data_IF_749616785235
#
_entry.id   IF_749616785235
#
_cell.length_a   1.000
_cell.length_b   1.000
_cell.length_c   1.000
_cell.angle_alpha   90.00
_cell.angle_beta   90.00
_cell.angle_gamma   90.00
#
_symmetry.space_group_name_H-M   'P 1'
#
loop_
_entity.id
_entity.type
_entity.pdbx_description
1 polymer ?
#
# COMPACT_ATOMS: atom_id res chain seq x y z
N UNK A 1 -3.01 21.09 -19.38
CA UNK A 1 -2.33 20.08 -18.70
C UNK A 1 -1.51 19.40 -19.98
N UNK A 2 -0.46 18.54 -19.68
CA UNK A 2 0.54 18.04 -20.52
C UNK A 2 -0.17 16.64 -21.18
N UNK A 3 -0.29 16.08 -21.92
CA UNK A 3 -0.62 15.01 -22.14
C UNK A 3 -0.13 13.47 -21.62
N UNK A 4 -1.30 12.60 -21.59
CA UNK A 4 -1.18 11.65 -20.68
C UNK A 4 0.18 11.09 -21.41
N UNK A 5 0.16 10.87 -22.68
CA UNK A 5 1.42 10.04 -23.19
C UNK A 5 3.06 10.75 -22.96
N UNK A 6 2.71 12.48 -22.96
CA UNK A 6 4.02 12.67 -22.25
C UNK A 6 3.83 12.90 -20.82
N UNK A 7 3.22 12.66 -20.20
CA UNK A 7 3.24 12.46 -18.74
C UNK A 7 3.97 10.73 -18.87
N UNK A 8 3.91 9.67 -19.49
CA UNK A 8 3.79 8.58 -19.49
C UNK A 8 5.46 8.41 -19.94
N UNK A 9 5.59 9.34 -21.04
CA UNK A 9 6.97 9.42 -21.85
C UNK A 9 7.92 9.76 -20.30
N UNK A 10 7.96 10.90 -19.78
CA UNK A 10 8.23 11.83 -18.77
C UNK A 10 8.64 10.47 -17.10
N UNK A 11 7.54 9.43 -17.11
CA UNK A 11 7.72 8.95 -15.87
C UNK A 11 9.17 7.90 -16.42
N UNK A 12 8.86 7.03 -17.69
CA UNK A 12 9.90 6.60 -18.34
C UNK A 12 10.94 6.97 -18.13
N UNK A 13 11.23 8.38 -18.30
CA UNK A 13 12.95 8.59 -18.95
C UNK A 13 13.34 9.57 -17.81
N UNK A 14 12.18 9.92 -16.71
CA UNK A 14 13.30 10.00 -15.38
C UNK A 14 12.97 9.48 -13.99
N UNK A 15 12.59 8.47 -14.18
CA UNK A 15 12.92 7.35 -12.79
C UNK A 15 14.25 6.25 -13.12
N UNK A 16 15.53 6.96 -13.46
CA UNK A 16 16.59 6.41 -13.65
C UNK A 16 17.56 7.16 -12.75
N UNK A 17 17.74 8.17 -12.10
CA UNK A 17 18.38 9.10 -11.15
C UNK A 17 17.87 9.60 -10.38
N UNK A 18 18.27 9.59 -8.92
CA UNK A 18 17.26 10.38 -7.71
C UNK A 18 17.48 11.68 -8.34
N UNK A 19 18.36 12.65 -9.20
CA UNK A 19 18.08 14.10 -9.49
C UNK A 19 16.76 13.88 -10.48
N UNK A 20 16.43 13.11 -11.33
CA UNK A 20 15.56 12.95 -12.41
C UNK A 20 14.15 12.47 -11.61
N UNK A 21 14.44 11.75 -10.34
CA UNK A 21 13.52 11.23 -10.01
C UNK A 21 12.46 12.64 -9.07
N UNK A 22 13.70 13.38 -8.27
CA UNK A 22 12.92 14.49 -7.65
C UNK A 22 12.43 15.46 -8.72
N UNK A 23 12.39 15.41 -10.19
CA UNK A 23 12.25 16.06 -11.02
C UNK A 23 10.65 15.97 -11.56
N UNK A 24 10.60 14.11 -11.64
CA UNK A 24 9.38 13.48 -12.25
C UNK A 24 8.32 13.74 -10.85
N UNK A 25 9.12 13.70 -9.64
CA UNK A 25 7.82 14.08 -8.44
C UNK A 25 7.34 15.45 -8.59
N UNK A 26 8.13 16.23 -9.08
CA UNK A 26 7.46 18.06 -8.79
C UNK A 26 6.40 17.61 -10.00
N UNK A 27 6.62 16.98 -11.09
CA UNK A 27 5.47 17.43 -12.43
C UNK A 27 4.75 16.76 -11.94
N UNK A 28 4.76 14.84 -11.09
CA UNK A 28 3.61 14.21 -10.67
C UNK A 28 2.62 15.47 -10.09
N UNK A 29 3.46 15.84 -8.74
CA UNK A 29 2.28 16.61 -7.52
C UNK A 29 1.77 18.18 -8.81
N UNK A 30 2.18 18.09 -9.44
CA UNK A 30 1.39 19.23 -10.61
C UNK A 30 0.28 18.60 -11.59
N UNK A 31 0.03 17.46 -11.70
CA UNK A 31 -0.26 16.57 -12.43
C UNK A 31 -1.78 16.26 -11.44
N UNK A 32 -1.33 16.04 -10.22
CA UNK A 32 -2.17 15.38 -9.14
C UNK A 32 -3.84 15.89 -9.12
N UNK A 33 -4.58 14.83 -8.62
CA UNK A 33 -5.82 15.43 -8.25
C UNK A 33 -6.70 15.17 -8.70
N UNK A 34 -8.07 16.42 -9.15
CA UNK A 34 -8.60 16.12 -10.61
C UNK A 34 -8.09 16.19 -11.83
N UNK A 35 -7.03 16.69 -12.04
CA UNK A 35 -6.60 16.54 -13.54
C UNK A 35 -6.21 14.69 -13.76
N UNK A 36 -5.54 13.95 -13.40
CA UNK A 36 -5.45 12.70 -13.64
C UNK A 36 -6.69 12.08 -13.34
N UNK A 37 -7.25 12.11 -12.43
CA UNK A 37 -8.74 11.58 -11.88
C UNK A 37 -9.70 11.30 -13.29
N UNK A 38 -9.87 12.71 -13.67
CA UNK A 38 -10.79 13.08 -15.07
C UNK A 38 -10.64 12.26 -16.12
N UNK A 39 -8.78 11.40 -16.61
CA UNK A 39 -8.83 10.61 -17.24
C UNK A 39 -8.59 9.30 -16.99
N UNK A 40 -8.95 9.12 -15.72
CA UNK A 40 -8.78 7.82 -14.77
C UNK A 40 -8.61 6.60 -15.60
N UNK A 41 -9.57 6.28 -16.21
CA UNK A 41 -10.22 5.13 -17.65
C UNK A 41 -9.33 4.91 -18.50
N UNK A 42 -8.55 6.14 -19.05
CA UNK A 42 -7.50 6.17 -20.25
C UNK A 42 -6.06 6.24 -19.26
N UNK A 43 -6.00 6.22 -18.04
CA UNK A 43 -4.29 5.56 -17.26
C UNK A 43 -4.02 4.17 -17.82
N UNK A 44 -5.42 3.75 -17.59
CA UNK A 44 -5.45 1.77 -17.51
C UNK A 44 -4.63 1.21 -18.43
N UNK A 45 -4.38 1.48 -20.07
CA UNK A 45 -3.79 0.79 -21.07
C UNK A 45 -2.25 1.22 -20.49
N UNK A 46 -1.92 2.57 -20.19
CA UNK A 46 -0.49 2.78 -19.55
C UNK A 46 0.32 2.32 -19.05
N UNK A 47 -0.67 1.90 -17.49
CA UNK A 47 0.27 0.91 -16.37
C UNK A 47 0.73 -0.16 -17.41
N UNK A 48 0.49 -1.15 -18.38
CA UNK A 48 0.96 -2.05 -18.78
C UNK A 48 2.77 -1.66 -19.15
N UNK A 49 2.59 -0.45 -20.10
CA UNK A 49 3.68 0.35 -20.64
C UNK A 49 4.92 0.47 -19.64
N UNK A 50 4.48 0.81 -18.25
CA UNK A 50 5.17 0.98 -16.76
C UNK A 50 5.73 -0.47 -16.82
N UNK A 51 7.06 -0.46 -16.04
CA UNK A 51 7.61 -1.66 -14.89
C UNK A 51 6.97 -0.77 -13.54
N UNK A 52 6.50 -2.05 -12.77
CA UNK A 52 6.41 -1.23 -11.23
C UNK A 52 7.64 -1.31 -10.31
N UNK A 53 8.90 -2.10 -10.92
CA UNK A 53 10.15 -1.90 -9.99
C UNK A 53 10.77 -0.78 -10.36
N UNK A 54 11.14 -0.23 -11.65
CA UNK A 54 11.55 0.79 -12.05
C UNK A 54 10.77 1.95 -11.96
N UNK A 55 9.68 2.27 -12.37
CA UNK A 55 8.52 3.03 -12.21
C UNK A 55 8.11 3.93 -11.69
N UNK A 56 8.05 3.21 -10.03
CA UNK A 56 7.28 3.02 -8.80
C UNK A 56 6.45 4.24 -8.42
N UNK A 57 7.26 5.51 -8.46
CA UNK A 57 6.89 6.48 -7.80
C UNK A 57 5.68 7.36 -9.53
N UNK A 58 5.77 7.46 -10.69
CA UNK A 58 4.76 7.70 -11.71
C UNK A 58 3.54 6.63 -11.85
N UNK A 59 3.75 4.85 -11.57
CA UNK A 59 3.08 3.95 -11.23
C UNK A 59 2.02 4.24 -10.48
N UNK A 60 2.47 4.83 -8.95
CA UNK A 60 2.05 4.94 -7.97
C UNK A 60 0.70 6.24 -8.03
N UNK A 61 1.00 6.72 -8.42
CA UNK A 61 0.00 8.49 -8.84
C UNK A 61 -0.80 7.89 -9.98
N UNK A 62 -0.39 7.35 -10.83
CA UNK A 62 -1.62 6.68 -12.10
C UNK A 62 -2.60 6.35 -11.10
N UNK A 63 -2.23 4.58 -10.38
CA UNK A 63 -2.41 4.06 -9.69
C UNK A 63 -3.47 4.34 -8.73
N UNK A 64 -3.12 5.32 -7.92
CA UNK A 64 -3.99 6.10 -7.18
C UNK A 64 -5.25 7.01 -7.49
N UNK A 65 -4.98 7.53 -8.70
CA UNK A 65 -5.66 8.08 -9.75
C UNK A 65 -7.27 7.22 -10.07
N UNK A 66 -6.84 6.19 -10.55
CA UNK A 66 -7.55 5.09 -11.19
C UNK A 66 -8.35 4.66 -9.75
N UNK A 67 -7.57 4.17 -8.55
CA UNK A 67 -8.46 4.13 -7.33
C UNK A 67 -9.25 4.79 -6.45
N UNK A 68 -9.02 6.32 -6.92
CA UNK A 68 -9.33 7.24 -6.21
C UNK A 68 -11.33 7.36 -7.09
N UNK A 69 -10.56 7.30 -8.29
CA UNK A 69 -11.75 7.13 -9.35
C UNK A 69 -12.87 6.01 -9.35
N UNK A 70 -12.56 4.73 -8.55
CA UNK A 70 -12.98 3.76 -8.91
C UNK A 70 -13.95 3.83 -7.81
N UNK A 71 -15.24 3.84 -8.13
CA UNK A 71 -16.94 3.23 -7.56
C UNK A 71 -16.84 1.99 -7.28
N UNK A 72 -16.63 1.24 -8.23
CA UNK A 72 -16.41 -0.30 -8.32
C UNK A 72 -15.03 -0.61 -9.27
N UNK A 73 -14.50 -1.61 -9.18
CA UNK A 73 -13.11 -1.66 -9.70
C UNK A 73 -13.55 -2.32 -11.18
N UNK A 74 -15.16 -2.66 -11.25
CA UNK A 74 -15.57 -3.81 -12.46
C UNK A 74 -15.12 -1.98 -13.77
N UNK A 75 -15.40 -1.00 -13.74
CA UNK A 75 -15.41 0.51 -14.28
C UNK A 75 -13.67 0.04 -14.69
N UNK A 76 -13.08 -0.22 -14.69
CA UNK A 76 -11.51 -0.44 -15.18
C UNK A 76 -11.27 -2.23 -15.05
N UNK A 77 -12.36 -2.80 -15.98
CA UNK A 77 -12.07 -4.00 -16.44
C UNK A 77 -12.15 -5.65 -14.83
N UNK A 78 -12.38 -5.21 -13.91
CA UNK A 78 -12.93 -6.05 -12.57
C UNK A 78 -11.37 -6.23 -12.16
N UNK A 79 -11.47 -8.41 -12.32
CA UNK A 79 -10.27 -8.50 -11.41
C UNK A 79 -8.67 -8.04 -12.42
N UNK A 80 -8.95 -8.02 -13.67
CA UNK A 80 -7.45 -7.53 -13.84
C UNK A 80 -6.75 -6.19 -13.38
N UNK A 81 -7.59 -5.16 -12.94
CA UNK A 81 -7.34 -4.08 -11.95
C UNK A 81 -6.68 -4.83 -10.60
N UNK A 82 -7.41 -5.33 -10.03
CA UNK A 82 -7.24 -6.35 -8.79
C UNK A 82 -5.74 -6.85 -9.14
N UNK A 83 -5.92 -7.46 -10.25
CA UNK A 83 -4.21 -7.86 -10.17
C UNK A 83 -3.24 -7.32 -10.40
N UNK A 84 -3.46 -6.25 -10.96
CA UNK A 84 -2.61 -4.93 -11.45
C UNK A 84 -1.93 -4.17 -10.01
N UNK A 85 -3.21 -4.09 -9.41
CA UNK A 85 -2.57 -3.65 -7.47
C UNK A 85 -1.99 -4.61 -7.62
N UNK A 86 -1.88 -5.80 -6.37
CA UNK A 86 -1.50 -6.56 -5.98
C UNK A 86 0.45 -7.05 -6.65
N UNK A 87 -0.05 -6.98 -8.12
CA UNK A 87 1.61 -7.37 -8.87
C UNK A 87 2.15 -6.19 -8.54
N UNK A 88 2.03 -4.52 -8.29
CA UNK A 88 2.38 -3.45 -7.71
C UNK A 88 2.64 -3.53 -6.48
N UNK A 89 1.83 -3.68 -5.53
CA UNK A 89 2.24 -3.63 -4.67
C UNK A 89 3.43 -4.83 -4.04
N UNK A 90 3.49 -5.78 -4.56
CA UNK A 90 4.59 -6.80 -4.41
C UNK A 90 5.75 -6.65 -4.73
N UNK A 91 6.00 -5.79 -6.46
CA UNK A 91 7.04 -5.53 -7.06
C UNK A 91 7.75 -3.96 -6.85
N UNK A 92 6.88 -2.99 -6.30
CA UNK A 92 7.33 -1.72 -6.36
C UNK A 92 8.59 -1.63 -5.78
N UNK A 93 9.70 -0.58 -6.16
CA UNK A 93 10.77 0.10 -5.23
C UNK A 93 10.22 0.84 -4.03
N UNK A 94 10.58 0.08 -2.83
CA UNK A 94 10.98 1.13 -1.53
C UNK A 94 10.96 2.48 -1.50
N UNK A 95 12.08 2.86 -2.06
CA UNK A 95 12.34 4.05 -2.04
C UNK A 95 12.02 5.12 -3.03
N UNK A 96 11.23 4.81 -4.11
CA UNK A 96 10.22 5.55 -4.57
C UNK A 96 8.92 5.47 -3.76
N UNK A 97 8.61 4.35 -3.77
CA UNK A 97 6.55 4.79 -2.67
C UNK A 97 6.80 5.30 -1.39
N UNK A 98 8.03 5.48 -0.96
CA UNK A 98 7.89 6.28 0.32
C UNK A 98 8.39 8.18 -0.19
N UNK A 99 8.13 8.03 -1.32
CA UNK A 99 8.40 9.84 -1.46
C UNK A 99 6.86 10.50 -1.41
N UNK A 100 5.89 9.49 -1.83
CA UNK A 100 4.59 9.05 -1.70
C UNK A 100 3.85 8.68 -1.17
N UNK A 101 4.12 8.60 0.15
CA UNK A 101 3.64 7.44 1.23
C UNK A 101 2.12 7.70 0.99
N UNK A 102 1.16 8.58 1.54
CA UNK A 102 0.00 8.80 0.91
C UNK A 102 -0.79 8.16 0.36
N UNK A 103 0.07 8.23 -0.96
CA UNK A 103 -0.63 7.69 -2.35
C UNK A 103 -0.35 5.96 -2.18
N UNK A 104 0.08 5.81 -1.23
CA UNK A 104 0.59 4.37 -1.12
C UNK A 104 -0.35 3.54 -0.27
N UNK A 105 -0.63 4.27 0.80
CA UNK A 105 -1.66 3.96 1.31
C UNK A 105 -2.63 4.03 1.25
N UNK A 106 -3.27 4.93 0.58
CA UNK A 106 -4.50 4.59 -0.39
C UNK A 106 -4.50 3.30 -1.28
N UNK A 107 -3.79 3.36 -1.85
CA UNK A 107 -3.72 2.03 -2.98
C UNK A 107 -3.56 0.79 -1.67
N UNK A 108 -3.10 0.63 -0.97
CA UNK A 108 -3.04 -0.18 -0.29
C UNK A 108 -4.32 -0.95 0.83
N UNK A 109 -5.17 0.47 0.99
CA UNK A 109 -6.28 0.47 1.20
C UNK A 109 -7.18 -0.15 0.30
N UNK A 110 -7.24 0.35 -0.91
CA UNK A 110 -8.56 0.06 -1.83
C UNK A 110 -8.14 -1.51 -2.31
N UNK A 111 -7.12 -1.95 -2.24
CA UNK A 111 -6.69 -3.34 -2.21
C UNK A 111 -7.70 -4.37 -1.55
N UNK A 112 -6.99 -3.91 -0.16
CA UNK A 112 -8.25 -4.56 1.02
C UNK A 112 -9.37 -4.98 1.09
N UNK A 113 -9.82 -3.18 0.65
CA UNK A 113 -11.52 -2.86 0.75
C UNK A 113 -12.09 -4.15 -0.37
N UNK A 114 -11.42 -4.24 -1.46
CA UNK A 114 -11.67 -4.58 -2.48
C UNK A 114 -11.36 -6.18 -2.85
N UNK A 115 -10.84 -6.65 -1.75
CA UNK A 115 -10.89 -8.23 -1.52
C UNK A 115 -11.99 -8.69 -0.40
N UNK A 116 -12.31 -7.83 0.12
CA UNK A 116 -13.39 -7.99 1.49
C UNK A 116 -14.69 -7.92 0.72
N UNK A 117 -14.96 -6.70 0.03
CA UNK A 117 -15.91 -6.75 -1.03
C UNK A 117 -16.12 -8.49 -1.56
N UNK A 118 -15.40 -8.96 -2.29
CA UNK A 118 -15.67 -9.95 -3.15
C UNK A 118 -15.25 -11.16 -2.00
N UNK A 119 -15.03 -10.74 -0.52
CA UNK A 119 -15.26 -12.28 0.09
C UNK A 119 -14.04 -13.27 -0.45
N UNK A 120 -12.75 -12.68 -0.60
CA UNK A 120 -11.57 -13.31 -1.07
C UNK A 120 -10.17 -12.64 -0.10
N UNK A 121 -10.34 -12.43 1.09
CA UNK A 121 -8.91 -12.05 1.65
C UNK A 121 -8.11 -11.90 1.40
N UNK A 122 -7.35 -13.61 1.50
CA UNK A 122 -6.63 -14.65 0.82
C UNK A 122 -5.93 -13.75 -0.08
N UNK A 123 -6.34 -13.14 -0.83
CA UNK A 123 -5.38 -12.55 -2.06
C UNK A 123 -5.11 -11.44 -1.60
N UNK A 124 -5.07 -10.91 -0.82
CA UNK A 124 -4.39 -9.46 -0.16
C UNK A 124 -3.33 -9.81 0.92
N UNK A 125 -3.37 -10.79 0.95
CA UNK A 125 -2.18 -11.17 2.12
C UNK A 125 -0.70 -11.25 1.93
N UNK A 126 -0.31 -11.36 0.75
CA UNK A 126 1.00 -11.27 -0.07
C UNK A 126 1.60 -9.72 -0.57
N UNK A 127 0.35 -9.33 -0.72
CA UNK A 127 0.67 -7.83 -1.41
C UNK A 127 0.83 -7.57 0.23
N UNK A 128 -0.48 -7.09 0.77
CA UNK A 128 -0.19 -5.99 2.10
C UNK A 128 1.37 -6.66 2.80
N UNK A 129 1.72 -7.90 2.74
CA UNK A 129 2.36 -8.15 3.65
C UNK A 129 4.06 -7.65 3.29
N UNK A 130 3.99 -7.70 1.47
CA UNK A 130 4.98 -7.07 0.93
C UNK A 130 4.66 -5.47 1.35
N UNK A 131 3.72 -5.12 0.97
CA UNK A 131 3.57 -3.18 1.50
C UNK A 131 3.71 -2.89 2.85
N UNK A 132 3.88 -3.49 3.87
CA UNK A 132 4.18 -3.37 5.09
C UNK A 132 5.73 -2.94 5.11
N UNK A 133 6.32 -4.14 4.68
CA UNK A 133 7.64 -4.06 4.98
C UNK A 133 8.75 -2.55 3.89
N UNK A 134 8.08 -2.58 2.43
CA UNK A 134 8.56 -1.55 1.76
C UNK A 134 7.87 0.28 2.26
N UNK A 135 7.05 0.08 3.37
CA UNK A 135 6.34 1.62 3.61
C UNK A 135 7.36 1.92 4.90
N UNK A 136 7.61 0.82 5.75
CA UNK A 136 7.85 1.23 6.86
C UNK A 136 9.76 1.40 6.54
N UNK A 137 10.45 3.16 7.31
CA UNK A 137 10.92 3.70 7.20
C UNK A 137 12.24 2.92 8.22
N UNK A 138 12.06 1.97 9.43
CA UNK A 138 12.68 0.99 10.07
C UNK A 138 11.56 0.02 10.15
N UNK A 139 12.63 -1.17 10.87
CA UNK A 139 11.85 -2.85 11.30
C UNK A 139 10.49 -2.59 12.20
N UNK A 140 11.36 -1.11 13.24
CA UNK A 140 10.27 -1.12 14.81
C UNK A 140 9.42 -0.13 14.57
N UNK A 141 8.43 0.34 12.75
CA UNK A 141 7.57 1.66 13.10
C UNK A 141 6.77 0.76 12.67
N UNK A 142 5.33 0.90 13.72
CA UNK A 142 4.10 0.73 13.00
C UNK A 142 3.45 1.40 12.16
N UNK A 143 2.87 0.90 10.66
CA UNK A 143 1.78 1.65 9.86
C UNK A 143 0.84 1.01 9.93
N UNK A 144 -0.17 2.01 8.91
CA UNK A 144 -1.80 1.72 8.96
C UNK A 144 -1.82 0.00 8.45
N UNK A 145 -0.91 -0.56 7.74
CA UNK A 145 -0.60 -1.47 6.99
C UNK A 145 -0.93 -2.68 7.46
N UNK A 146 -0.11 -2.53 8.63
CA UNK A 146 0.01 -3.57 9.73
C UNK A 146 -1.29 -4.03 10.15
N UNK A 147 -2.30 -3.11 10.41
CA UNK A 147 -3.68 -3.61 11.25
C UNK A 147 -4.86 -4.18 9.92
N UNK A 148 -4.39 -3.33 8.45
CA UNK A 148 -5.05 -4.46 7.30
C UNK A 148 -4.42 -5.39 6.94
N UNK A 149 -3.21 -5.69 7.06
CA UNK A 149 -2.59 -7.09 7.16
C UNK A 149 -3.10 -8.23 7.65
N UNK A 150 -2.80 -7.55 9.19
CA UNK A 150 -3.39 -8.99 10.34
C UNK A 150 -5.23 -8.89 10.03
N UNK A 151 -5.74 -8.10 9.72
CA UNK A 151 -7.16 -8.39 9.68
C UNK A 151 -7.35 -9.37 8.12
N UNK A 152 -6.77 -9.31 7.54
CA UNK A 152 -7.19 -10.03 6.26
C UNK A 152 -6.74 -11.67 6.67
N UNK A 153 -5.30 -11.70 7.80
CA UNK A 153 -5.07 -12.89 7.92
C UNK A 153 -5.78 -13.42 8.83
N UNK A 154 -6.57 -12.33 9.69
CA UNK A 154 -7.72 -13.24 10.67
C UNK A 154 -9.08 -14.04 10.07
N UNK A 155 -9.20 -12.99 9.06
CA UNK A 155 -10.18 -13.39 8.28
C UNK A 155 -10.48 -14.85 7.43
N UNK A 156 -9.37 -14.91 7.00
CA UNK A 156 -8.19 -15.82 5.71
C UNK A 156 -8.03 -16.77 6.86
N UNK A 157 -8.65 -17.23 8.26
CA UNK A 157 -7.58 -18.01 9.02
C UNK A 157 -6.32 -18.31 8.31
N UNK A 158 -5.10 -17.31 7.94
CA UNK A 158 -3.76 -17.39 7.93
C UNK A 158 -2.83 -16.86 8.96
N UNK A 159 -3.16 -17.69 10.15
CA UNK A 159 -2.58 -17.00 11.26
C UNK A 159 -1.11 -17.20 11.64
N UNK A 160 -0.47 -18.27 10.83
CA UNK A 160 0.85 -18.30 10.61
C UNK A 160 1.32 -17.24 9.91
N UNK A 161 0.82 -16.79 8.51
CA UNK A 161 1.05 -15.26 7.95
C UNK A 161 1.11 -14.05 9.23
N UNK A 162 0.21 -13.89 9.61
CA UNK A 162 -0.33 -12.91 10.71
C UNK A 162 1.05 -12.34 11.66
N UNK A 163 1.31 -14.11 12.12
CA UNK A 163 2.51 -13.89 13.15
C UNK A 163 3.60 -13.15 12.50
N UNK A 164 4.18 -13.48 11.44
CA UNK A 164 5.38 -13.12 10.89
C UNK A 164 5.57 -11.41 10.88
N UNK A 165 4.68 -10.65 11.32
CA UNK A 165 4.77 -9.41 11.42
C UNK A 165 4.26 -8.97 12.75
N UNK A 166 3.91 -9.42 13.98
CA UNK A 166 3.29 -9.73 15.25
C UNK A 166 4.55 -10.55 16.27
N UNK A 167 5.68 -10.61 15.35
CA UNK A 167 7.62 -10.99 16.33
C UNK A 167 7.81 -9.99 16.24
N UNK A 168 7.78 -8.94 15.33
CA UNK A 168 8.37 -7.92 14.86
C UNK A 168 8.40 -7.22 16.42
N UNK A 169 9.40 -6.55 16.88
CA UNK A 169 9.46 -5.35 17.60
C UNK A 169 9.53 -3.70 17.79
N UNK A 170 8.14 -3.48 17.99
CA UNK A 170 7.01 -2.34 17.50
C UNK A 170 7.68 -1.08 18.43
N UNK A 171 8.36 -0.47 17.86
CA UNK A 171 8.65 1.00 19.15
C UNK A 171 8.33 2.21 18.50
N UNK A 172 8.02 2.42 17.14
CA UNK A 172 7.68 4.03 16.78
C UNK A 172 6.24 4.02 16.34
N UNK A 173 5.27 4.57 17.05
CA UNK A 173 4.00 4.54 15.92
C UNK A 173 3.62 5.53 16.56
N UNK A 174 3.08 5.97 15.20
CA UNK A 174 2.75 7.55 14.37
C UNK A 174 1.11 7.77 15.26
N UNK A 175 0.31 7.02 14.70
CA UNK A 175 -1.02 7.12 15.02
C UNK A 175 -1.54 5.94 16.44
N UNK A 176 -2.38 6.71 17.53
CA UNK A 176 -3.07 5.51 18.37
C UNK A 176 -3.73 4.56 18.10
N UNK A 177 -4.42 5.04 16.92
CA UNK A 177 -5.58 4.07 16.79
C UNK A 177 -5.11 2.93 15.63
N UNK A 178 -3.81 3.21 14.76
CA UNK A 178 -2.77 2.25 14.71
C UNK A 178 -2.56 0.97 15.22
N UNK A 179 -1.84 1.25 16.50
CA UNK A 179 -1.46 0.53 17.75
C UNK A 179 -2.66 -0.45 17.86
N UNK A 180 -3.87 0.71 18.45
CA UNK A 180 -4.97 -0.11 19.07
C UNK A 180 -5.28 -1.17 18.00
N UNK A 181 -5.23 -1.01 16.98
CA UNK A 181 -6.07 -2.01 15.43
C UNK A 181 -4.92 -3.19 15.11
N UNK A 182 -3.66 -2.76 15.63
CA UNK A 182 -2.71 -3.91 15.52
C UNK A 182 -3.25 -4.64 17.01
N UNK A 183 -2.75 -4.25 17.98
CA UNK A 183 -3.03 -5.09 19.22
C UNK A 183 -4.59 -6.27 19.00
N UNK A 184 -5.53 -5.35 18.99
CA UNK A 184 -7.16 -6.08 18.69
C UNK A 184 -6.72 -7.23 17.59
N UNK A 185 -6.13 -7.14 16.30
CA UNK A 185 -6.19 -8.06 15.63
C UNK A 185 -5.22 -9.13 15.59
N UNK A 186 -4.18 -8.33 16.08
CA UNK A 186 -3.18 -9.73 16.86
C UNK A 186 -3.64 -10.41 17.68
N UNK A 187 -4.18 -9.80 18.62
CA UNK A 187 -4.70 -10.67 19.86
C UNK A 187 -5.54 -11.71 19.31
N UNK A 188 -6.72 -11.63 18.81
CA UNK A 188 -7.09 -12.89 17.54
C UNK A 188 -6.69 -14.04 16.90
N UNK A 189 -5.15 -13.82 16.52
CA UNK A 189 -4.85 -14.67 15.99
C UNK A 189 -3.80 -15.89 16.86
N UNK A 190 -3.55 -15.59 18.11
CA UNK A 190 -2.72 -15.91 19.54
C UNK A 190 -3.45 -15.85 20.77
N UNK A 191 -4.32 -17.03 21.27
CA UNK A 191 -4.92 -16.71 22.25
C UNK A 191 -4.17 -17.15 23.64
N UNK A 192 -3.43 -17.58 23.60
CA UNK A 192 -2.45 -18.26 25.05
C UNK A 192 -1.20 -17.22 25.55
N UNK A 193 -0.50 -16.93 24.71
CA UNK A 193 1.06 -16.55 24.21
C UNK A 193 1.08 -14.95 24.40
N UNK A 194 -0.28 -13.94 24.04
CA UNK A 194 -0.12 -12.37 24.46
C UNK A 194 0.19 -11.94 25.61
N UNK A 195 -0.82 -12.80 26.54
CA UNK A 195 -0.95 -12.40 27.97
C UNK A 195 0.39 -12.78 29.07
N UNK A 196 1.32 -13.07 28.72
CA UNK A 196 2.17 -14.25 29.38
C UNK A 196 3.87 -13.58 29.03
N UNK A 197 3.74 -12.46 28.20
CA UNK A 197 5.68 -11.85 27.56
C UNK A 197 5.02 -10.36 27.40
N UNK A 198 3.86 -10.23 26.49
CA UNK A 198 4.11 -8.97 26.01
C UNK A 198 3.69 -7.45 26.61
N UNK A 199 2.34 -7.39 27.12
CA UNK A 199 1.45 -6.24 27.43
C UNK A 199 2.57 -5.76 28.73
N UNK A 200 3.14 -5.47 29.07
CA UNK A 200 3.63 -4.98 30.62
C UNK A 200 4.44 -3.53 30.13
N UNK A 201 5.14 -4.03 28.63
CA UNK A 201 6.11 -2.59 28.27
C UNK A 201 5.60 -1.42 28.00
N UNK A 202 4.17 -1.98 27.17
CA UNK A 202 4.07 -0.63 26.26
C UNK A 202 2.79 -0.23 26.65
N UNK A 203 2.34 -0.85 27.70
CA UNK A 203 1.13 0.30 28.44
C UNK A 203 2.03 1.18 29.93
N UNK A 204 3.38 0.65 29.79
CA UNK A 204 4.24 1.17 31.08
C UNK A 204 4.94 3.08 30.31
N UNK A 205 4.98 2.99 29.37
CA UNK A 205 5.33 4.43 28.83
C UNK A 205 4.28 5.34 28.10
N UNK A 206 3.42 4.81 28.01
CA UNK A 206 2.10 5.35 27.69
C UNK A 206 1.74 6.25 28.68
N UNK A 207 1.47 6.22 29.47
CA UNK A 207 1.54 7.22 30.86
C UNK A 207 2.96 7.92 31.45
#
# INVERSE_FOLDING_TARGET
MESLEALVAHIQGLSGSPEELAHLHSLLKQADGEPLRAHAAALVPFLAHLSPETHSLGYIYLLDACAASASNLSDFGGGDFLVTIAGFLTACSADQIRLAPDKFLHVCKVLKDQVMQLNMPIRGIAPLRAAVRKIQSSPEQLTPVHADYLLLCLLAKQYKAGLSVLEDDIFEVDQPKDLFLYCYYGSGSNVPLWFTYGFGVLVAHAY
#
